data_IF_144887901961
#
_entry.id   IF_144887901961
#
_cell.length_a   1.000
_cell.length_b   1.000
_cell.length_c   1.000
_cell.angle_alpha   90.00
_cell.angle_beta   90.00
_cell.angle_gamma   90.00
#
_symmetry.space_group_name_H-M   'P 1'
#
loop_
_entity.id
_entity.type
_entity.pdbx_description
1 polymer ?
#
# COMPACT_ATOMS: atom_id res chain seq x y z
N UNK A 1 -13.78 -3.39 -10.56
CA UNK A 1 -12.32 -3.30 -10.55
C UNK A 1 -12.34 -4.49 -9.45
N UNK A 2 -11.50 -5.56 -9.48
CA UNK A 2 -11.05 -5.94 -8.24
C UNK A 2 -9.99 -5.69 -7.72
N UNK A 3 -10.40 -5.13 -5.80
CA UNK A 3 -9.21 -4.97 -4.74
C UNK A 3 -8.49 -5.78 -4.38
N UNK A 4 -7.29 -5.90 -5.08
CA UNK A 4 -6.21 -6.60 -4.71
C UNK A 4 -5.51 -6.99 -3.53
N UNK A 5 -6.21 -7.89 -2.65
CA UNK A 5 -5.43 -7.96 -1.40
C UNK A 5 -4.32 -8.65 -1.03
N UNK A 6 -3.47 -8.61 -0.55
CA UNK A 6 -2.25 -8.89 -0.44
C UNK A 6 -1.80 -9.23 0.94
N UNK A 7 -1.51 -10.43 1.47
CA UNK A 7 -1.20 -10.80 3.28
C UNK A 7 0.62 -10.78 3.09
N UNK A 8 0.69 -9.91 4.16
CA UNK A 8 1.72 -10.29 4.88
C UNK A 8 2.20 -10.05 6.56
N UNK A 9 2.50 -11.63 6.51
CA UNK A 9 2.60 -12.08 7.92
C UNK A 9 0.76 -12.18 8.88
N UNK A 10 1.11 -10.87 9.55
CA UNK A 10 -0.49 -10.63 10.60
C UNK A 10 -0.98 -9.32 10.24
N UNK A 11 -0.37 -8.82 8.90
CA UNK A 11 -1.33 -7.96 8.02
C UNK A 11 -1.70 -7.94 7.16
N UNK A 12 -3.11 -7.30 6.39
CA UNK A 12 -3.72 -7.47 5.86
C UNK A 12 -3.38 -5.94 4.35
N UNK A 13 -2.75 -6.56 3.58
CA UNK A 13 -2.73 -4.93 2.53
C UNK A 13 -3.56 -4.92 1.43
N UNK A 14 -4.79 -3.74 1.53
CA UNK A 14 -5.44 -3.74 0.28
C UNK A 14 -5.24 -2.83 -0.51
N UNK A 15 -5.20 -2.92 -1.87
CA UNK A 15 -4.97 -2.36 -2.84
C UNK A 15 -6.16 -1.45 -3.38
N UNK A 16 -6.25 -0.29 -3.92
CA UNK A 16 -7.25 0.33 -4.63
C UNK A 16 -6.38 0.81 -6.19
N UNK A 17 -6.53 -0.25 -7.56
CA UNK A 17 -6.01 0.83 -8.26
C UNK A 17 -7.44 1.98 -8.93
N UNK A 18 -6.68 2.77 -9.15
CA UNK A 18 -7.78 3.90 -9.58
C UNK A 18 -7.21 4.80 -11.10
N UNK A 19 -8.29 5.08 -12.13
CA UNK A 19 -7.86 5.28 -13.35
C UNK A 19 -7.83 6.87 -13.39
N UNK A 20 -6.57 7.48 -13.85
CA UNK A 20 -6.61 8.74 -13.92
C UNK A 20 -6.89 9.22 -15.54
N UNK A 21 -6.80 10.39 -15.62
CA UNK A 21 -7.28 10.98 -16.94
C UNK A 21 -6.05 10.79 -17.66
N UNK A 22 -6.47 10.64 -18.98
CA UNK A 22 -5.03 10.79 -20.12
C UNK A 22 -4.10 8.92 -19.83
N UNK A 23 -4.66 8.03 -19.56
CA UNK A 23 -4.34 6.64 -19.77
C UNK A 23 -3.25 6.21 -18.68
N UNK A 24 -3.36 7.13 -17.47
CA UNK A 24 -2.51 7.18 -15.98
C UNK A 24 -3.58 6.35 -15.21
N UNK A 25 -2.72 5.75 -14.38
CA UNK A 25 -3.03 4.87 -13.26
C UNK A 25 -2.69 5.34 -11.59
N UNK A 26 -3.47 5.89 -10.79
CA UNK A 26 -3.26 5.52 -9.55
C UNK A 26 -3.06 4.50 -8.33
N UNK A 27 -2.77 4.16 -7.50
CA UNK A 27 -3.11 3.38 -6.75
C UNK A 27 -3.50 3.55 -4.93
N UNK A 28 -4.14 3.19 -4.49
CA UNK A 28 -4.72 3.60 -3.34
C UNK A 28 -3.95 2.10 -2.44
N UNK A 29 -3.53 1.86 -1.43
CA UNK A 29 -3.22 1.04 -0.05
C UNK A 29 -3.70 1.44 1.12
N UNK A 30 -4.24 0.66 1.73
CA UNK A 30 -4.29 0.10 3.17
C UNK A 30 -3.70 -0.89 3.66
N UNK A 31 -3.02 -0.86 5.14
CA UNK A 31 -2.50 -1.69 5.46
C UNK A 31 -3.55 -2.10 7.17
N UNK A 32 -4.07 -2.96 7.30
CA UNK A 32 -4.78 -3.87 7.93
C UNK A 32 -4.15 -4.83 9.08
N UNK A 33 -3.78 -4.89 10.33
CA UNK A 33 -3.76 -5.24 11.23
C UNK A 33 -4.43 -6.62 12.18
N UNK A 34 -4.98 -7.20 12.42
CA UNK A 34 -6.23 -7.86 13.14
C UNK A 34 -7.48 -7.46 12.68
N UNK A 35 -7.48 -7.18 11.62
CA UNK A 35 -8.84 -5.94 11.00
C UNK A 35 -9.05 -4.48 11.21
N UNK A 36 -7.58 -4.06 12.33
CA UNK A 36 -7.55 -2.83 12.59
C UNK A 36 -6.92 -2.06 11.32
N UNK A 37 -7.28 -1.07 10.51
CA UNK A 37 -7.02 -0.30 9.88
C UNK A 37 -5.27 0.54 10.90
N UNK A 38 -4.40 0.14 10.14
CA UNK A 38 -2.92 0.53 11.12
C UNK A 38 -2.43 2.15 9.99
N UNK A 39 -2.67 1.77 9.07
CA UNK A 39 -2.02 2.80 8.08
C UNK A 39 -4.01 2.78 6.83
N UNK A 40 -4.22 4.19 7.07
CA UNK A 40 -5.38 4.47 6.02
C UNK A 40 -5.08 4.90 4.48
N UNK A 41 -5.81 4.44 4.02
CA UNK A 41 -5.70 4.47 2.45
C UNK A 41 -4.61 5.90 1.82
N UNK A 42 -3.67 4.97 1.76
CA UNK A 42 -1.94 6.13 0.62
C UNK A 42 -2.11 5.88 -0.37
N UNK A 43 -2.18 7.15 -0.84
CA UNK A 43 -2.07 7.14 -2.66
C UNK A 43 -0.71 7.17 -3.27
N UNK A 44 -0.29 5.70 -4.04
CA UNK A 44 1.15 5.97 -4.57
C UNK A 44 0.42 6.23 -6.22
N UNK A 45 1.29 7.28 -6.71
CA UNK A 45 1.27 7.07 -8.04
C UNK A 45 1.96 8.99 -8.42
N UNK A 46 0.66 9.18 -7.73
CA UNK A 46 0.60 11.26 -7.17
C UNK A 46 0.56 11.45 -8.80
N UNK A 47 0.69 12.55 -8.92
CA UNK A 47 0.45 13.64 -10.17
C UNK A 47 1.13 13.24 -11.12
N UNK A 48 2.10 12.04 -11.46
CA UNK A 48 2.57 11.43 -12.83
C UNK A 48 2.00 10.05 -13.11
N UNK A 49 1.16 9.66 -11.61
CA UNK A 49 0.52 8.22 -12.36
C UNK A 49 1.34 7.39 -12.36
N UNK A 50 1.44 5.96 -13.19
CA UNK A 50 1.84 4.71 -13.52
C UNK A 50 0.92 4.40 -14.43
N UNK A 51 1.88 3.91 -15.98
CA UNK A 51 1.45 4.08 -17.21
C UNK A 51 0.58 2.34 -17.13
N UNK A 52 0.23 2.06 -16.06
CA UNK A 52 -0.81 0.85 -16.23
C UNK A 52 -0.96 0.36 -14.70
N UNK A 53 -2.43 -0.06 -14.86
CA UNK A 53 -2.90 -0.41 -13.58
C UNK A 53 -2.08 -1.52 -13.11
N UNK A 54 -1.43 -2.26 -13.24
CA UNK A 54 -0.83 -3.70 -12.69
C UNK A 54 0.60 -2.55 -11.82
N UNK A 55 0.81 -1.97 -13.22
CA UNK A 55 2.24 -1.10 -12.14
C UNK A 55 2.04 -0.68 -10.99
N UNK A 56 0.42 0.30 -11.05
CA UNK A 56 0.12 0.78 -10.18
C UNK A 56 -0.37 0.12 -8.83
N UNK A 57 -0.71 -1.50 -8.78
CA UNK A 57 -0.83 -2.04 -8.50
C UNK A 57 0.47 -2.68 -7.36
N UNK A 58 1.28 -3.30 -8.03
CA UNK A 58 2.86 -3.71 -7.91
C UNK A 58 3.88 -1.97 -6.93
N UNK A 59 3.30 -1.37 -7.93
CA UNK A 59 3.97 -0.24 -7.18
C UNK A 59 3.45 -0.08 -5.01
N UNK A 60 1.89 -0.13 -5.20
CA UNK A 60 0.98 0.02 -4.00
C UNK A 60 1.46 -0.50 -2.93
N UNK A 61 1.43 -2.07 -3.54
CA UNK A 61 1.80 -2.96 -2.77
C UNK A 61 3.61 -2.91 -2.49
N UNK A 62 4.71 -2.55 -3.04
CA UNK A 62 5.65 -2.39 -2.38
C UNK A 62 6.09 -1.40 -1.54
N UNK A 63 5.35 -0.33 -1.65
CA UNK A 63 5.32 0.40 -0.76
C UNK A 63 4.52 0.35 0.79
N UNK A 64 3.64 -0.68 0.43
CA UNK A 64 2.78 -1.09 1.41
C UNK A 64 3.58 -1.64 2.22
N UNK A 65 4.49 -2.93 1.65
CA UNK A 65 5.14 -3.40 2.30
C UNK A 65 6.48 -2.78 2.96
N UNK A 66 6.96 -1.86 1.90
CA UNK A 66 8.06 -1.02 2.84
C UNK A 66 7.66 -0.38 3.89
N UNK A 67 6.43 0.29 4.18
CA UNK A 67 6.16 0.82 5.81
C UNK A 67 5.79 0.15 6.77
N UNK A 68 5.47 -1.87 6.22
CA UNK A 68 5.51 -2.77 7.07
C UNK A 68 6.59 -3.09 8.15
N UNK A 69 7.84 -3.02 6.86
CA UNK A 69 9.05 -3.10 7.11
C UNK A 69 10.31 -2.23 8.22
N UNK A 70 9.51 -0.61 7.46
CA UNK A 70 10.05 0.41 8.01
C UNK A 70 9.58 0.63 9.79
N UNK A 71 8.08 -0.14 9.86
CA UNK A 71 7.19 0.22 11.19
C UNK A 71 6.05 1.28 10.61
N UNK A 72 5.46 1.26 9.90
CA UNK A 72 4.27 2.18 10.14
C UNK A 72 3.42 2.98 11.47
N UNK A 73 4.54 3.40 12.03
CA UNK A 73 4.16 4.01 13.27
C UNK A 73 4.27 2.97 14.64
N UNK A 74 5.09 1.59 14.76
CA UNK A 74 4.97 0.79 15.41
C UNK A 74 6.39 0.97 15.91
N UNK A 75 6.40 0.95 17.18
CA UNK A 75 8.08 1.58 17.48
C UNK A 75 9.00 0.59 17.40
N UNK A 76 9.93 0.43 16.75
CA UNK A 76 10.98 -1.02 16.84
C UNK A 76 11.13 -1.03 18.61
N UNK A 77 10.56 -2.34 19.01
CA UNK A 77 11.19 -2.13 21.08
C UNK A 77 12.88 -1.68 20.59
N UNK A 78 13.07 -1.25 21.05
CA UNK A 78 14.30 -0.74 21.53
C UNK A 78 15.53 -1.78 21.41
N UNK A 79 16.38 -2.26 20.05
CA UNK A 79 17.38 -2.82 20.18
C UNK A 79 17.78 -2.71 21.56
N UNK A 80 18.06 -3.84 22.39
CA UNK A 80 18.72 -3.54 23.79
C UNK A 80 20.63 -3.61 23.17
N UNK A 81 20.97 -2.98 23.65
CA UNK A 81 22.59 -3.04 23.85
C UNK A 81 22.71 -4.46 24.68
#
# INVERSE_FOLDING_TARGET
MAEPLFLYGVYSIHVRPLALQGARWDAEYEIRHNDHAVQRWTTVGGDAGYASEAEAVESARRQAVADIDHGAGIPKPRAFP
#
